data_IF_554060349616
#
_entry.id   IF_554060349616
#
_cell.length_a   1.000
_cell.length_b   1.000
_cell.length_c   1.000
_cell.angle_alpha   90.00
_cell.angle_beta   90.00
_cell.angle_gamma   90.00
#
_symmetry.space_group_name_H-M   'P 1'
#
loop_
_entity.id
_entity.type
_entity.pdbx_description
1 polymer ?
#
# COMPACT_ATOMS: atom_id res chain seq x y z
N UNK A 1 52.30 -45.48 1.05
CA UNK A 1 52.04 -44.33 0.72
C UNK A 1 50.61 -43.97 1.93
N UNK A 2 51.17 -43.09 3.28
CA UNK A 2 50.30 -43.36 4.10
C UNK A 2 49.74 -41.80 3.98
N UNK A 3 48.93 -40.64 4.13
CA UNK A 3 48.02 -39.62 3.74
C UNK A 3 47.77 -39.31 5.39
N UNK A 4 49.12 -39.33 5.86
CA UNK A 4 48.95 -38.30 7.36
C UNK A 4 48.20 -36.92 7.45
N UNK A 5 46.60 -37.11 7.56
CA UNK A 5 45.81 -35.63 7.75
C UNK A 5 46.96 -35.40 9.12
N UNK A 6 46.39 -33.68 8.83
CA UNK A 6 46.71 -32.85 9.71
C UNK A 6 45.58 -32.74 10.65
N UNK A 7 46.04 -33.88 12.01
CA UNK A 7 45.13 -33.82 13.21
C UNK A 7 45.94 -32.12 14.01
N UNK A 8 45.46 -31.25 13.76
CA UNK A 8 45.21 -29.86 14.46
C UNK A 8 45.15 -30.38 16.28
N UNK A 9 45.38 -29.70 17.08
CA UNK A 9 45.48 -29.38 18.57
C UNK A 9 44.10 -29.80 19.01
N UNK A 10 44.17 -30.77 20.31
CA UNK A 10 42.64 -31.04 20.77
C UNK A 10 42.27 -29.16 20.51
N UNK A 11 42.62 -28.66 20.85
CA UNK A 11 42.29 -26.93 21.82
C UNK A 11 41.72 -26.37 20.38
N UNK A 12 42.54 -26.40 18.86
CA UNK A 12 41.76 -26.05 17.82
C UNK A 12 40.85 -26.56 17.15
N UNK A 13 40.67 -27.97 17.74
CA UNK A 13 39.33 -28.73 17.11
C UNK A 13 38.40 -28.36 18.00
N UNK A 14 38.72 -28.33 19.08
CA UNK A 14 37.45 -27.21 20.04
C UNK A 14 37.41 -25.96 19.64
N UNK A 15 38.09 -25.00 19.22
CA UNK A 15 37.74 -23.82 19.06
C UNK A 15 37.25 -23.53 18.19
N UNK A 16 37.22 -24.11 16.71
CA UNK A 16 36.67 -24.58 15.57
C UNK A 16 35.61 -24.61 15.70
N UNK A 17 34.85 -25.80 16.50
CA UNK A 17 33.76 -26.09 17.00
C UNK A 17 32.83 -25.18 17.45
N UNK A 18 33.26 -24.50 18.28
CA UNK A 18 32.88 -23.59 19.26
C UNK A 18 32.41 -22.04 17.93
N UNK A 19 33.25 -21.78 17.20
CA UNK A 19 33.30 -20.65 16.21
C UNK A 19 32.00 -20.93 15.50
N UNK A 20 32.27 -22.43 14.61
CA UNK A 20 30.78 -22.78 13.96
C UNK A 20 29.59 -22.97 14.41
N UNK A 21 29.80 -23.55 15.94
CA UNK A 21 27.98 -23.26 17.11
C UNK A 21 27.53 -21.63 17.16
N UNK A 22 28.83 -20.92 17.37
CA UNK A 22 28.34 -18.84 17.54
C UNK A 22 27.56 -18.58 15.89
N UNK A 23 28.43 -19.14 15.39
CA UNK A 23 28.04 -18.86 13.92
C UNK A 23 26.47 -18.92 13.22
N UNK A 24 26.56 -20.74 13.62
CA UNK A 24 25.26 -21.51 13.60
C UNK A 24 24.14 -20.31 14.45
N UNK A 25 24.23 -20.17 15.94
CA UNK A 25 23.18 -19.30 16.59
C UNK A 25 22.73 -18.28 15.52
N UNK A 26 24.08 -17.37 15.57
CA UNK A 26 24.34 -15.93 14.96
C UNK A 26 23.06 -16.03 13.67
N UNK A 27 23.62 -17.16 12.59
CA UNK A 27 23.02 -17.25 11.51
C UNK A 27 20.97 -17.53 11.54
N UNK A 28 21.00 -18.58 12.51
CA UNK A 28 19.60 -19.17 13.36
C UNK A 28 19.00 -17.67 13.83
N UNK A 29 19.37 -16.75 14.75
CA UNK A 29 18.86 -15.55 15.27
C UNK A 29 18.85 -14.47 14.38
N UNK A 30 19.59 -14.47 13.14
CA UNK A 30 19.33 -13.50 12.25
C UNK A 30 18.42 -13.91 11.36
N UNK A 31 18.15 -15.13 11.16
CA UNK A 31 16.69 -15.64 10.25
C UNK A 31 15.78 -15.65 11.11
N UNK A 32 15.82 -16.24 12.20
CA UNK A 32 14.44 -15.49 12.72
C UNK A 32 14.26 -14.75 13.42
N UNK A 33 15.00 -13.33 13.67
CA UNK A 33 14.77 -11.78 13.18
C UNK A 33 13.86 -11.53 11.87
N UNK A 34 14.49 -11.89 10.91
CA UNK A 34 14.11 -11.67 9.46
C UNK A 34 12.74 -12.48 9.37
N UNK A 35 12.37 -13.58 9.60
CA UNK A 35 11.13 -14.04 10.22
C UNK A 35 10.29 -13.35 10.67
N UNK A 36 10.54 -12.73 11.96
CA UNK A 36 9.89 -12.10 13.09
C UNK A 36 9.09 -10.27 11.83
N UNK A 37 10.47 -10.30 11.57
CA UNK A 37 10.27 -8.68 10.75
C UNK A 37 9.32 -8.91 9.54
N UNK A 38 9.82 -9.90 8.82
CA UNK A 38 8.38 -10.19 7.76
C UNK A 38 6.85 -10.66 8.38
N UNK A 39 6.77 -10.90 9.13
CA UNK A 39 5.76 -11.52 9.55
C UNK A 39 5.00 -10.65 10.29
N UNK A 40 5.56 -9.76 10.75
CA UNK A 40 4.98 -8.28 11.59
C UNK A 40 4.24 -7.26 9.91
N UNK A 41 5.22 -7.16 9.32
CA UNK A 41 4.77 -6.67 8.11
C UNK A 41 3.57 -7.18 7.26
N UNK A 42 3.78 -7.95 6.71
CA UNK A 42 2.58 -8.84 6.27
C UNK A 42 0.91 -8.91 7.37
N UNK A 43 1.31 -9.34 8.79
CA UNK A 43 0.18 -8.75 9.69
C UNK A 43 -0.22 -7.26 9.51
N UNK A 44 0.64 -6.24 9.63
CA UNK A 44 0.38 -4.75 9.27
C UNK A 44 -0.43 -4.91 7.81
N UNK A 45 -0.13 -5.72 7.05
CA UNK A 45 -0.92 -5.29 5.96
C UNK A 45 -2.24 -5.33 5.71
N UNK A 46 -2.68 -6.79 6.54
CA UNK A 46 -3.58 -7.13 6.54
C UNK A 46 -4.52 -7.08 7.42
N UNK A 47 -4.18 -6.03 8.80
CA UNK A 47 -5.21 -5.16 9.29
C UNK A 47 -5.57 -4.27 8.59
N UNK A 48 -6.86 -3.85 9.16
CA UNK A 48 -7.67 -3.01 8.59
C UNK A 48 -6.79 -1.36 8.92
N UNK A 49 -7.15 -0.45 7.99
CA UNK A 49 -6.43 0.78 8.01
C UNK A 49 -7.02 1.81 8.59
N UNK A 50 -6.46 2.81 9.08
CA UNK A 50 -7.05 4.14 9.56
C UNK A 50 -7.29 4.82 8.23
N UNK A 51 -8.24 5.70 8.95
CA UNK A 51 -9.30 6.86 7.96
C UNK A 51 -7.94 7.83 6.69
N UNK A 52 -6.64 7.91 7.14
CA UNK A 52 -5.37 8.59 6.67
C UNK A 52 -4.92 7.82 5.56
N UNK A 53 -5.04 6.61 6.21
CA UNK A 53 -4.11 5.44 5.61
C UNK A 53 -4.85 4.88 4.39
N UNK A 54 -5.74 4.55 4.58
CA UNK A 54 -7.18 4.49 3.94
C UNK A 54 -7.00 5.03 2.45
N UNK A 55 -7.18 7.00 2.40
CA UNK A 55 -7.50 7.35 1.57
C UNK A 55 -5.69 7.84 0.61
N UNK A 56 -4.98 7.81 1.70
CA UNK A 56 -3.64 7.48 0.75
C UNK A 56 -3.59 5.97 0.33
N UNK A 57 -3.57 5.07 0.24
CA UNK A 57 -3.80 3.85 -0.31
C UNK A 57 -4.73 4.00 -1.49
N UNK A 58 -6.06 4.77 -0.96
CA UNK A 58 -6.82 5.22 -2.60
C UNK A 58 -6.30 5.85 -3.46
N UNK A 59 -5.25 6.87 -3.16
CA UNK A 59 -4.59 7.65 -3.89
C UNK A 59 -3.38 6.83 -4.71
N UNK A 60 -2.77 5.87 -4.27
CA UNK A 60 -1.48 5.33 -4.83
C UNK A 60 -2.14 3.81 -5.32
N UNK A 61 -3.21 3.07 -4.98
CA UNK A 61 -3.32 1.76 -5.73
C UNK A 61 -4.58 1.99 -6.67
N UNK A 62 -5.65 2.98 -6.42
CA UNK A 62 -6.78 2.97 -7.20
C UNK A 62 -7.33 4.18 -7.70
N UNK A 63 -6.12 5.27 -7.99
CA UNK A 63 -6.05 6.64 -8.84
C UNK A 63 -5.55 6.12 -9.96
N UNK A 64 -7.08 6.12 -10.96
CA UNK A 64 -6.44 5.76 -12.52
C UNK A 64 -6.10 7.49 -12.67
N UNK A 65 -4.69 7.49 -12.86
CA UNK A 65 -4.49 9.11 -13.98
C UNK A 65 -5.04 9.43 -15.31
N UNK A 66 -5.70 10.37 -14.61
CA UNK A 66 -6.07 10.98 -16.19
C UNK A 66 -5.41 11.61 -17.00
N UNK A 67 -4.91 10.14 -17.95
CA UNK A 67 -4.71 10.59 -18.77
C UNK A 67 -5.44 11.99 -20.02
N UNK A 68 -4.82 13.16 -20.15
CA UNK A 68 -5.71 13.78 -21.01
C UNK A 68 -6.12 13.46 -22.75
N UNK A 69 -5.97 12.23 -22.70
CA UNK A 69 -6.37 11.78 -24.22
C UNK A 69 -7.72 11.23 -23.87
N UNK A 70 -8.69 12.63 -23.67
CA UNK A 70 -9.82 12.23 -23.93
C UNK A 70 -10.20 11.75 -24.89
N UNK A 71 -10.56 9.85 -25.50
CA UNK A 71 -11.18 9.92 -26.87
C UNK A 71 -12.31 10.08 -26.36
N UNK A 72 -12.55 11.32 -28.03
CA UNK A 72 -13.84 11.73 -28.21
C UNK A 72 -15.15 10.71 -28.93
N UNK A 73 -14.48 9.19 -28.88
CA UNK A 73 -15.13 8.52 -28.98
C UNK A 73 -15.76 7.60 -27.65
N UNK A 74 -15.40 7.50 -26.71
CA UNK A 74 -15.68 6.90 -25.27
C UNK A 74 -16.94 7.96 -24.45
N UNK A 75 -16.27 9.15 -24.64
CA UNK A 75 -16.84 10.31 -24.26
C UNK A 75 -18.52 9.61 -24.20
N UNK A 76 -19.36 10.67 -23.24
CA UNK A 76 -20.65 10.65 -23.30
C UNK A 76 -21.63 11.33 -24.50
N UNK A 77 -21.42 10.32 -24.83
CA UNK A 77 -22.06 10.42 -26.67
C UNK A 77 -23.74 10.44 -26.11
N UNK A 78 -24.42 11.45 -26.42
CA UNK A 78 -25.49 11.92 -26.40
C UNK A 78 -25.69 12.77 -27.30
N UNK A 79 -26.66 13.29 -28.18
CA UNK A 79 -27.04 14.07 -28.72
C UNK A 79 -27.55 15.44 -27.97
N UNK A 80 -26.61 16.65 -27.98
CA UNK A 80 -26.80 17.82 -27.56
C UNK A 80 -28.47 17.99 -27.51
N UNK A 81 -29.16 17.94 -28.44
CA UNK A 81 -30.35 18.19 -28.32
C UNK A 81 -31.35 17.62 -27.59
N UNK A 82 -30.77 16.43 -26.76
CA UNK A 82 -31.69 16.11 -24.73
C UNK A 82 -31.02 17.10 -24.20
N UNK A 83 -30.51 18.39 -24.11
CA UNK A 83 -30.37 19.28 -23.16
C UNK A 83 -31.93 20.05 -23.02
N UNK A 84 -32.99 20.06 -24.01
CA UNK A 84 -33.87 21.25 -23.85
C UNK A 84 -35.02 21.22 -22.54
N UNK A 85 -34.90 20.22 -21.99
CA UNK A 85 -35.58 19.84 -20.16
C UNK A 85 -34.82 19.87 -19.41
N UNK A 86 -33.21 19.94 -19.17
CA UNK A 86 -32.13 19.39 -18.10
C UNK A 86 -32.40 21.09 -17.68
N UNK A 87 -32.90 21.41 -16.09
CA UNK A 87 -31.91 22.59 -15.15
C UNK A 87 -30.55 22.29 -15.24
N UNK A 88 -30.23 23.35 -15.74
CA UNK A 88 -28.64 23.69 -15.68
C UNK A 88 -28.67 25.20 -15.12
N UNK A 89 -27.41 25.10 -14.18
CA UNK A 89 -27.16 26.36 -13.82
C UNK A 89 -26.97 27.77 -14.92
N UNK A 90 -27.50 28.84 -14.83
CA UNK A 90 -27.40 29.90 -15.36
C UNK A 90 -25.97 30.71 -15.30
N UNK A 91 -25.18 30.49 -13.86
CA UNK A 91 -23.74 30.66 -13.51
C UNK A 91 -23.30 29.68 -13.13
N UNK A 92 -21.98 29.64 -13.11
CA UNK A 92 -20.92 28.76 -12.70
C UNK A 92 -20.41 30.15 -11.55
N UNK A 93 -20.11 29.68 -10.04
CA UNK A 93 -19.70 30.93 -9.49
C UNK A 93 -18.62 30.11 -8.76
N UNK A 94 -17.38 31.06 -8.47
CA UNK A 94 -16.59 30.58 -7.84
C UNK A 94 -16.46 30.37 -6.51
N UNK A 95 -15.88 29.41 -5.71
CA UNK A 95 -16.32 28.89 -4.31
C UNK A 95 -15.06 29.20 -3.35
N UNK A 96 -15.42 31.23 -3.08
CA UNK A 96 -14.09 31.50 -2.54
C UNK A 96 -13.75 31.25 -1.15
N UNK A 97 -14.80 30.56 -0.10
CA UNK A 97 -14.90 29.81 0.61
C UNK A 97 -14.61 28.77 1.37
N UNK A 98 -14.21 27.67 0.01
CA UNK A 98 -14.18 26.60 -0.63
C UNK A 98 -12.66 25.85 0.54
N UNK A 99 -11.88 26.31 0.79
CA UNK A 99 -10.86 26.13 1.41
C UNK A 99 -10.79 26.31 2.72
N UNK A 100 -11.58 27.51 3.30
CA UNK A 100 -11.72 27.17 5.02
C UNK A 100 -12.81 26.19 4.94
N UNK A 101 -14.09 25.90 4.59
CA UNK A 101 -14.96 25.34 5.01
C UNK A 101 -14.51 24.06 4.98
N UNK A 102 -13.71 23.48 4.02
CA UNK A 102 -13.00 22.14 3.92
C UNK A 102 -11.80 22.02 5.21
N UNK A 103 -11.41 22.61 5.27
CA UNK A 103 -10.62 22.66 6.62
C UNK A 103 -11.49 22.55 8.08
N UNK A 104 -12.59 23.12 7.60
CA UNK A 104 -13.61 23.03 9.04
C UNK A 104 -14.49 21.32 9.20
N UNK A 105 -14.58 21.20 7.98
CA UNK A 105 -15.27 19.58 8.02
C UNK A 105 -13.88 18.85 8.17
N UNK A 106 -12.60 18.34 8.02
CA UNK A 106 -11.64 17.90 8.43
C UNK A 106 -11.24 17.84 9.87
N UNK A 107 -11.75 19.13 10.60
CA UNK A 107 -11.28 19.20 11.76
C UNK A 107 -12.26 18.75 12.73
N UNK A 108 -13.82 18.65 12.17
CA UNK A 108 -14.55 17.65 12.43
C UNK A 108 -14.77 16.37 12.52
N UNK A 109 -14.31 16.09 11.56
CA UNK A 109 -13.86 14.62 11.20
C UNK A 109 -12.70 14.09 12.00
N UNK A 110 -11.86 14.81 12.35
CA UNK A 110 -10.81 14.01 12.95
C UNK A 110 -10.83 14.49 14.38
N UNK A 111 -11.55 15.25 15.13
CA UNK A 111 -11.94 15.35 16.71
C UNK A 111 -12.90 14.56 17.17
N UNK A 112 -13.18 13.44 16.38
CA UNK A 112 -13.56 11.89 16.87
C UNK A 112 -12.69 11.11 17.07
N UNK A 113 -12.33 9.78 17.17
CA UNK A 113 -11.27 9.23 17.32
C UNK A 113 -11.65 7.62 16.03
N UNK A 114 -13.01 8.24 15.64
CA UNK A 114 -13.41 6.90 13.96
C UNK A 114 -12.34 7.37 13.15
N UNK A 115 -11.95 8.42 12.90
CA UNK A 115 -10.74 8.68 11.91
C UNK A 115 -9.57 7.99 11.94
N UNK A 116 -9.19 7.95 13.58
CA UNK A 116 -7.87 7.13 14.00
C UNK A 116 -7.67 5.55 14.37
N UNK A 117 -9.09 5.10 14.66
CA UNK A 117 -9.51 3.99 14.32
C UNK A 117 -9.50 3.26 13.09
N UNK A 118 -8.86 1.41 13.73
CA UNK A 118 -8.84 0.72 11.95
C UNK A 118 -10.01 0.15 11.41
N UNK A 119 -10.86 1.27 10.89
CA UNK A 119 -12.28 0.88 10.70
C UNK A 119 -12.63 0.28 9.25
N UNK A 120 -11.11 0.62 8.62
CA UNK A 120 -11.36 0.56 6.85
C UNK A 120 -10.63 -0.85 6.51
N UNK A 121 -10.85 -1.22 5.41
CA UNK A 121 -10.27 -2.15 4.45
C UNK A 121 -8.55 -2.05 4.46
N UNK A 122 -8.31 -3.59 4.17
CA UNK A 122 -6.45 -3.32 5.05
C UNK A 122 -5.90 -3.13 3.27
N UNK A 123 -4.74 -2.57 3.60
CA UNK A 123 -3.89 -2.26 2.68
C UNK A 123 -3.50 -3.19 1.21
N UNK A 124 -3.71 -4.59 1.61
CA UNK A 124 -3.64 -6.02 1.11
C UNK A 124 -4.64 -5.77 -0.07
N UNK A 125 -6.08 -5.59 0.24
CA UNK A 125 -6.79 -6.23 -0.72
C UNK A 125 -7.35 -4.52 -1.47
N UNK A 126 -6.84 -3.31 -1.19
CA UNK A 126 -6.64 -2.33 -1.88
C UNK A 126 -5.83 -2.75 -2.98
N UNK A 127 -4.46 -3.51 -2.44
CA UNK A 127 -3.18 -3.48 -4.01
C UNK A 127 -4.31 -3.87 -4.52
N UNK A 128 -4.89 -5.16 -4.37
CA UNK A 128 -5.47 -6.86 -5.06
C UNK A 128 -6.36 -6.05 -6.40
N UNK A 129 -7.38 -4.56 -5.91
CA UNK A 129 -8.25 -4.12 -6.97
C UNK A 129 -7.66 -3.46 -7.71
N UNK A 130 -6.35 -3.08 -7.57
CA UNK A 130 -5.60 -2.43 -8.68
C UNK A 130 -5.31 -2.98 -9.66
N UNK A 131 -5.45 -4.42 -9.64
CA UNK A 131 -5.07 -5.77 -10.56
C UNK A 131 -6.64 -5.79 -11.92
N UNK A 132 -7.60 -6.00 -11.70
CA UNK A 132 -8.53 -5.53 -12.44
C UNK A 132 -8.74 -4.51 -13.29
N UNK A 133 -8.38 -3.23 -12.84
CA UNK A 133 -8.82 -2.19 -12.96
C UNK A 133 -8.12 -1.69 -14.16
N UNK A 134 -6.89 -2.10 -14.09
CA UNK A 134 -5.63 -2.30 -15.29
C UNK A 134 -5.60 -3.12 -16.15
N UNK A 135 -6.82 -4.11 -16.52
CA UNK A 135 -6.90 -5.15 -17.34
C UNK A 135 -8.15 -4.62 -18.10
N UNK A 136 -9.01 -4.37 -17.57
CA UNK A 136 -10.09 -3.60 -18.29
C UNK A 136 -10.03 -2.50 -19.43
N UNK A 137 -8.48 -1.51 -19.30
CA UNK A 137 -8.48 -0.89 -20.41
C UNK A 137 -7.51 -1.32 -21.00
N UNK A 138 -6.77 -2.31 -21.28
CA UNK A 138 -6.15 -3.17 -21.91
C UNK A 138 -6.87 -3.86 -23.30
N UNK A 139 -8.25 -3.86 -23.77
CA UNK A 139 -8.62 -4.60 -24.30
C UNK A 139 -10.37 -4.19 -24.94
N UNK A 140 -10.44 -2.67 -24.87
CA UNK A 140 -11.52 -2.13 -25.58
C UNK A 140 -10.26 -0.80 -26.19
#
# INVERSE_FOLDING_TARGET
MANEAPVGSREEVLLQQLERERALRRQAEDEKERAERDNARLQKQLQPTTLPEFLDACHVYLSVGFSSRINYKTGTQGNSENAYLKLRPDYIREWTTFSQEQSEVWRGLFSVDFASEPHFTSLNTLKEWQRPASRSMALS
#
